data_IF_732366447230
#
_entry.id   IF_732366447230
#
_cell.length_a   1.000
_cell.length_b   1.000
_cell.length_c   1.000
_cell.angle_alpha   90.00
_cell.angle_beta   90.00
_cell.angle_gamma   90.00
#
_symmetry.space_group_name_H-M   'P 1'
#
loop_
_entity.id
_entity.type
_entity.pdbx_description
1 polymer ?
#
# COMPACT_ATOMS: atom_id res chain seq x y z
N UNK A 1 -1.29 17.84 9.85
CA UNK A 1 0.12 18.06 8.63
C UNK A 1 0.37 17.03 8.27
N UNK A 2 0.83 16.46 7.09
CA UNK A 2 0.92 15.28 6.34
C UNK A 2 2.28 15.47 6.50
N UNK A 3 2.62 14.12 6.71
CA UNK A 3 4.76 13.68 7.35
C UNK A 3 5.39 12.62 6.46
N UNK A 4 6.32 12.91 5.94
CA UNK A 4 7.12 12.23 4.76
C UNK A 4 8.39 11.67 5.55
N UNK A 5 8.89 10.74 5.73
CA UNK A 5 9.93 10.35 5.68
C UNK A 5 10.77 9.60 4.46
N UNK A 6 12.15 10.32 3.96
CA UNK A 6 12.60 10.07 3.00
C UNK A 6 13.71 9.18 3.62
N UNK A 7 14.08 8.18 2.94
CA UNK A 7 15.42 7.29 3.58
C UNK A 7 16.12 6.80 2.13
N UNK A 8 17.11 7.84 2.35
CA UNK A 8 18.60 7.21 1.20
C UNK A 8 19.62 8.07 1.42
N UNK A 9 20.65 7.63 0.83
CA UNK A 9 22.21 7.97 1.41
C UNK A 9 22.59 9.21 0.48
N UNK A 10 21.84 9.15 -0.96
CA UNK A 10 22.40 10.12 -1.87
C UNK A 10 21.58 11.49 -1.11
N UNK A 11 22.13 12.19 -0.61
CA UNK A 11 21.82 13.98 -0.64
C UNK A 11 21.80 14.60 -1.81
N UNK A 12 22.07 14.06 -2.81
CA UNK A 12 21.44 15.32 -3.68
C UNK A 12 20.82 14.98 -4.44
N UNK A 13 20.09 13.48 -3.97
CA UNK A 13 18.49 13.21 -4.42
C UNK A 13 17.99 13.74 -3.40
N UNK A 14 18.23 13.41 -1.73
CA UNK A 14 16.53 13.80 -0.98
C UNK A 14 16.49 15.07 -0.72
N UNK A 15 17.97 16.09 -1.12
CA UNK A 15 17.57 17.79 -0.50
C UNK A 15 17.00 18.10 -1.41
N UNK A 16 17.07 17.88 -2.77
CA UNK A 16 15.85 18.93 -4.16
C UNK A 16 14.14 17.81 -3.71
N UNK A 17 14.18 16.38 -3.37
CA UNK A 17 13.36 16.03 -2.86
C UNK A 17 12.51 16.34 -1.79
N UNK A 18 13.12 16.54 -0.71
CA UNK A 18 12.81 17.04 0.20
C UNK A 18 11.59 18.86 0.24
N UNK A 19 13.17 19.59 -0.03
CA UNK A 19 12.54 20.95 -0.71
C UNK A 19 11.25 21.18 -1.24
N UNK A 20 11.06 20.18 -2.60
CA UNK A 20 9.78 19.80 -3.22
C UNK A 20 8.88 19.59 -2.23
N UNK A 21 8.85 18.81 -1.52
CA UNK A 21 7.52 17.53 -0.81
C UNK A 21 7.38 19.31 0.19
N UNK A 22 8.65 19.99 0.75
CA UNK A 22 7.86 21.38 1.73
C UNK A 22 7.32 21.86 1.14
N UNK A 23 7.55 22.56 -0.23
CA UNK A 23 6.86 23.58 -1.26
C UNK A 23 5.17 22.93 -1.19
N UNK A 24 5.24 21.81 -1.30
CA UNK A 24 3.82 21.03 -1.53
C UNK A 24 3.22 21.18 -0.70
N UNK A 25 3.35 21.16 0.91
CA UNK A 25 2.87 21.48 2.04
C UNK A 25 2.67 19.97 2.98
N UNK A 26 3.74 19.18 2.54
CA UNK A 26 4.16 18.16 3.58
C UNK A 26 5.17 18.59 4.79
N UNK A 27 4.85 17.85 5.92
CA UNK A 27 6.18 17.63 6.98
C UNK A 27 7.23 16.74 6.07
N UNK A 28 8.46 16.67 6.02
CA UNK A 28 9.50 15.74 5.40
C UNK A 28 10.42 15.93 6.40
N UNK A 29 11.01 14.64 6.67
CA UNK A 29 12.50 13.89 7.29
C UNK A 29 13.07 13.41 6.66
N UNK A 30 14.18 13.61 6.84
CA UNK A 30 15.20 12.88 5.98
C UNK A 30 16.66 12.12 6.84
N UNK A 31 16.61 10.72 6.41
CA UNK A 31 17.39 9.41 6.92
C UNK A 31 18.56 9.53 5.77
N UNK A 32 19.40 9.57 6.47
CA UNK A 32 20.99 9.74 5.23
C UNK A 32 21.42 7.73 5.15
N UNK A 33 20.40 6.82 5.96
CA UNK A 33 21.14 5.71 6.12
C UNK A 33 20.16 4.41 6.53
N UNK A 34 20.11 3.26 6.35
CA UNK A 34 18.72 2.36 7.21
C UNK A 34 18.69 2.13 8.21
N UNK A 35 19.42 2.21 9.33
CA UNK A 35 19.46 2.27 10.32
C UNK A 35 18.90 3.55 11.42
N UNK A 36 19.34 4.57 10.89
CA UNK A 36 18.67 6.16 11.34
C UNK A 36 17.22 6.68 10.22
N UNK A 37 17.00 5.67 9.62
CA UNK A 37 15.45 5.02 8.55
C UNK A 37 14.50 4.76 9.69
N UNK A 38 15.35 3.20 9.89
CA UNK A 38 14.38 2.81 10.93
C UNK A 38 13.88 3.21 12.27
N UNK A 39 14.87 3.69 12.72
CA UNK A 39 14.96 4.45 14.34
C UNK A 39 13.79 5.44 14.01
N UNK A 40 13.74 6.06 12.82
CA UNK A 40 12.68 7.56 13.01
C UNK A 40 11.50 7.17 12.03
N UNK A 41 11.48 5.62 11.72
CA UNK A 41 10.21 5.19 10.99
C UNK A 41 9.36 4.84 12.42
N UNK A 42 10.17 4.43 13.45
CA UNK A 42 9.51 3.83 14.58
C UNK A 42 8.87 5.37 15.90
N UNK A 43 9.88 6.24 16.26
CA UNK A 43 9.86 7.43 16.84
C UNK A 43 8.81 8.44 16.30
N UNK A 44 8.99 8.54 14.78
CA UNK A 44 7.81 10.21 14.50
C UNK A 44 6.52 9.61 13.84
N UNK A 45 6.50 8.03 14.15
CA UNK A 45 5.19 6.85 13.05
C UNK A 45 4.72 7.98 11.53
N UNK A 46 5.71 8.49 10.77
CA UNK A 46 5.14 9.15 9.25
C UNK A 46 4.32 8.43 8.84
N UNK A 47 3.52 9.00 8.35
CA UNK A 47 1.91 9.10 7.13
C UNK A 47 2.51 8.11 5.76
N UNK A 48 3.72 8.21 5.19
CA UNK A 48 4.33 7.68 4.49
C UNK A 48 6.10 7.41 4.43
N UNK A 49 6.51 6.20 3.80
CA UNK A 49 7.87 6.11 3.70
C UNK A 49 8.23 5.95 2.63
N UNK A 50 9.41 7.06 1.55
CA UNK A 50 10.25 6.92 0.60
C UNK A 50 11.05 6.36 1.17
N UNK A 51 11.85 4.77 0.14
CA UNK A 51 12.98 4.18 0.67
C UNK A 51 13.32 4.08 -0.46
N UNK A 52 15.00 4.29 -0.60
CA UNK A 52 15.93 3.43 -1.56
C UNK A 52 16.26 2.24 -1.25
N UNK A 53 16.77 1.47 -2.12
CA UNK A 53 17.06 0.02 -2.02
C UNK A 53 18.38 0.03 -2.19
N UNK A 54 18.71 0.75 -2.58
CA UNK A 54 20.44 0.81 -2.84
C UNK A 54 21.11 1.23 -1.91
N UNK A 55 20.96 1.04 -0.14
CA UNK A 55 21.42 1.62 0.83
C UNK A 55 22.93 1.18 0.97
N UNK A 56 23.90 1.55 1.66
CA UNK A 56 25.10 1.00 2.11
C UNK A 56 24.75 0.24 3.58
N UNK A 57 25.17 -0.42 3.56
CA UNK A 57 24.82 -1.23 5.49
C UNK A 57 23.58 -1.81 5.80
N UNK A 58 22.55 -1.49 6.14
CA UNK A 58 21.46 -2.23 6.06
C UNK A 58 20.54 -1.15 4.82
N UNK A 59 20.32 -2.50 3.99
CA UNK A 59 19.98 -2.14 2.59
C UNK A 59 18.46 -1.90 2.73
N UNK A 60 17.50 -1.43 1.79
CA UNK A 60 16.06 -0.99 1.94
C UNK A 60 15.09 -2.05 2.02
N UNK A 61 15.67 -3.69 1.56
CA UNK A 61 14.95 -4.38 1.92
C UNK A 61 14.75 -4.90 3.10
N UNK A 62 15.88 -4.79 4.16
CA UNK A 62 15.82 -4.72 5.05
C UNK A 62 15.42 -3.64 6.29
N UNK A 63 15.43 -2.76 6.10
CA UNK A 63 14.75 -1.70 6.55
C UNK A 63 13.42 -1.99 6.36
N UNK A 64 12.90 -2.11 5.07
CA UNK A 64 11.29 -2.71 5.04
C UNK A 64 10.80 -3.59 5.81
N UNK A 65 11.61 -4.79 5.72
CA UNK A 65 10.92 -6.12 6.69
C UNK A 65 10.70 -5.43 7.41
N UNK A 66 11.86 -4.88 8.66
CA UNK A 66 12.12 -3.98 9.95
C UNK A 66 11.39 -3.50 10.13
N UNK A 67 10.48 -2.19 9.68
CA UNK A 67 9.64 -1.63 9.59
C UNK A 67 8.16 -2.37 9.14
N UNK A 68 7.60 -3.71 8.55
CA UNK A 68 7.25 -4.27 8.55
C UNK A 68 6.53 -5.34 9.63
N UNK A 69 7.64 -5.57 10.35
CA UNK A 69 7.92 -6.09 12.39
C UNK A 69 6.90 -5.37 13.11
N UNK A 70 6.34 -4.24 13.11
CA UNK A 70 6.09 -3.20 13.98
C UNK A 70 5.13 -2.04 13.24
N UNK A 71 4.63 -1.91 11.82
CA UNK A 71 4.13 -1.22 11.18
C UNK A 71 3.50 -1.20 9.67
N UNK A 72 2.50 -0.55 9.82
CA UNK A 72 1.39 -0.39 8.58
C UNK A 72 1.60 0.92 7.47
N UNK A 73 2.34 1.74 7.86
CA UNK A 73 2.53 2.86 7.26
C UNK A 73 3.10 2.78 6.09
N UNK A 74 2.52 2.98 5.37
CA UNK A 74 2.65 3.15 3.52
C UNK A 74 4.02 3.22 3.39
N UNK A 75 5.09 2.07 2.30
CA UNK A 75 6.30 2.46 1.97
C UNK A 75 6.20 2.03 0.40
N UNK A 76 6.84 3.62 -0.20
CA UNK A 76 7.16 3.53 -1.46
C UNK A 76 8.74 2.84 -2.38
N UNK A 77 8.71 2.09 -2.65
CA UNK A 77 10.41 1.55 -2.50
C UNK A 77 10.99 2.60 -3.72
N UNK A 78 12.24 3.20 -3.77
CA UNK A 78 13.19 3.66 -4.69
C UNK A 78 14.07 2.69 -5.28
N UNK A 79 13.92 1.96 -6.43
CA UNK A 79 14.98 1.34 -6.93
C UNK A 79 15.37 1.55 -8.67
N UNK A 80 16.54 1.16 -8.32
CA UNK A 80 17.08 1.27 -9.86
C UNK A 80 17.36 -0.26 -10.59
N UNK A 81 16.76 -0.91 -10.51
CA UNK A 81 16.76 -2.25 -10.87
C UNK A 81 15.21 -1.94 -11.65
N UNK A 82 15.43 -2.65 -13.43
CA UNK A 82 14.61 -2.89 -14.05
C UNK A 82 14.11 -4.37 -13.99
N UNK A 83 14.82 -5.07 -13.41
CA UNK A 83 14.46 -6.63 -13.11
C UNK A 83 12.95 -6.82 -12.59
N UNK A 84 11.91 -7.73 -13.36
CA UNK A 84 10.54 -8.22 -12.98
C UNK A 84 10.98 -9.09 -11.67
N UNK A 85 12.46 -9.53 -11.29
CA UNK A 85 12.56 -10.81 -10.40
C UNK A 85 12.38 -9.46 -9.18
N UNK A 86 13.27 -8.74 -8.80
CA UNK A 86 13.54 -7.78 -7.80
C UNK A 86 12.36 -6.64 -7.57
N UNK A 87 11.71 -6.64 -8.08
CA UNK A 87 10.00 -5.67 -7.77
C UNK A 87 9.25 -6.77 -7.42
N UNK A 88 9.32 -7.81 -7.42
CA UNK A 88 8.32 -8.83 -7.10
C UNK A 88 8.92 -8.80 -5.46
N UNK A 89 9.98 -9.60 -5.21
CA UNK A 89 10.86 -9.52 -3.87
C UNK A 89 10.62 -8.62 -3.27
N UNK A 90 10.53 -7.05 -3.70
CA UNK A 90 9.93 -5.97 -2.85
C UNK A 90 8.92 -5.84 -2.14
N UNK A 91 7.98 -6.09 -3.10
CA UNK A 91 6.83 -6.33 -2.74
C UNK A 91 6.30 -7.68 -1.88
N UNK A 92 6.87 -8.42 -2.05
CA UNK A 92 7.08 -9.56 -1.52
C UNK A 92 7.24 -9.54 0.13
N UNK A 93 8.45 -8.73 0.64
CA UNK A 93 8.94 -8.20 1.70
C UNK A 93 8.10 -7.01 2.38
N UNK A 94 7.23 -6.50 1.55
CA UNK A 94 6.14 -5.86 2.28
C UNK A 94 6.11 -4.28 1.85
N UNK A 95 7.01 -3.80 0.80
CA UNK A 95 6.59 -2.68 -0.10
C UNK A 95 5.25 -2.60 -0.45
N UNK A 96 4.37 -1.33 -0.36
CA UNK A 96 3.18 -0.94 -0.64
C UNK A 96 3.34 -0.67 -2.45
N UNK A 97 4.14 -0.07 -2.42
CA UNK A 97 4.79 0.36 -3.70
C UNK A 97 5.93 0.67 -4.55
N UNK A 98 6.13 0.90 -5.58
CA UNK A 98 7.94 1.24 -6.29
C UNK A 98 7.70 2.00 -7.18
N UNK A 99 9.02 2.65 -7.11
CA UNK A 99 9.64 3.75 -8.53
C UNK A 99 10.47 3.66 -9.01
N UNK A 100 11.05 3.30 -10.06
CA UNK A 100 11.97 3.22 -11.21
C UNK A 100 12.86 4.43 -11.12
N UNK A 101 14.29 4.65 -11.06
CA UNK A 101 15.05 5.54 -10.86
C UNK A 101 15.45 5.66 -12.66
N UNK A 102 15.32 6.65 -13.23
CA UNK A 102 15.64 7.90 -12.94
C UNK A 102 13.63 8.31 -12.83
N UNK A 103 13.15 8.90 -11.91
CA UNK A 103 11.81 9.59 -11.81
C UNK A 103 11.43 10.95 -11.71
N UNK A 104 10.49 11.30 -12.18
CA UNK A 104 10.28 13.00 -11.88
C UNK A 104 10.02 13.03 -10.74
N UNK A 105 9.80 14.59 -10.36
CA UNK A 105 9.23 15.04 -8.92
C UNK A 105 7.69 14.72 -9.21
N UNK A 106 6.88 15.13 -9.64
CA UNK A 106 5.37 14.80 -10.66
C UNK A 106 5.29 13.19 -10.17
N UNK A 107 5.79 12.41 -10.51
CA UNK A 107 5.44 10.86 -10.55
C UNK A 107 5.89 10.63 -8.90
N UNK A 108 6.67 10.79 -8.32
CA UNK A 108 6.68 10.42 -6.74
C UNK A 108 6.01 11.20 -6.04
N UNK A 109 5.80 12.90 -6.36
CA UNK A 109 4.68 13.08 -5.65
C UNK A 109 2.99 12.37 -5.89
N UNK A 110 2.44 11.78 -6.50
CA UNK A 110 2.17 11.05 -7.26
C UNK A 110 1.58 10.09 -6.72
N UNK A 111 2.41 9.39 -6.85
CA UNK A 111 2.52 7.85 -6.05
C UNK A 111 2.48 8.39 -4.60
N UNK A 112 2.83 9.01 -4.07
CA UNK A 112 2.64 9.63 -2.56
C UNK A 112 1.28 10.19 -2.03
N UNK A 113 0.66 10.88 -2.84
CA UNK A 113 -1.01 11.62 -3.27
C UNK A 113 -1.61 9.94 -2.84
N UNK A 114 -1.52 9.31 -3.98
CA UNK A 114 -2.08 8.01 -4.25
C UNK A 114 -2.31 7.22 -2.54
N UNK A 115 -0.94 6.85 -2.27
CA UNK A 115 -1.25 6.17 -0.57
C UNK A 115 -2.09 7.45 0.11
N UNK A 116 -1.49 7.87 0.27
CA UNK A 116 -1.95 9.72 1.27
C UNK A 116 -3.81 9.74 1.03
N UNK A 117 -4.39 9.21 0.18
CA UNK A 117 -5.73 9.68 -0.31
C UNK A 117 -7.03 9.61 0.32
N UNK A 118 -6.47 8.45 1.59
CA UNK A 118 -7.54 7.82 2.41
C UNK A 118 -8.34 8.76 3.32
N UNK A 119 -8.00 10.47 3.02
CA UNK A 119 -8.54 11.37 4.22
C UNK A 119 -10.15 12.16 3.26
N UNK A 120 -10.09 12.47 2.12
CA UNK A 120 -11.39 12.67 0.98
C UNK A 120 -12.26 11.71 0.41
N UNK A 121 -12.64 10.51 0.65
CA UNK A 121 -13.18 9.76 0.04
C UNK A 121 -14.47 9.94 1.28
N UNK A 122 -14.37 10.09 2.57
CA UNK A 122 -15.69 10.99 3.62
C UNK A 122 -16.44 11.35 3.80
N UNK A 123 -16.33 12.51 2.39
CA UNK A 123 -17.51 13.49 2.07
C UNK A 123 -17.93 13.57 1.10
N UNK A 124 -18.70 12.41 0.47
CA UNK A 124 -20.12 12.26 -0.87
C UNK A 124 -20.55 10.88 -1.00
N UNK A 125 -20.37 9.76 -0.32
CA UNK A 125 -21.33 8.97 -0.52
C UNK A 125 -21.40 8.16 0.82
N UNK A 126 -22.94 7.73 0.97
CA UNK A 126 -23.37 7.33 2.11
C UNK A 126 -23.09 5.78 1.99
N UNK A 127 -21.44 5.43 2.56
CA UNK A 127 -21.34 3.82 2.19
C UNK A 127 -22.41 3.83 3.95
N UNK A 128 -22.34 2.43 3.79
CA UNK A 128 -22.80 1.76 4.97
C UNK A 128 -21.70 1.99 5.71
N UNK A 129 -21.49 2.31 7.13
CA UNK A 129 -20.85 2.39 7.86
C UNK A 129 -20.36 1.19 8.46
N UNK A 130 -20.93 0.02 7.96
CA UNK A 130 -20.53 -1.16 8.48
C UNK A 130 -20.42 -2.14 6.71
N UNK A 131 -19.84 -2.87 6.74
CA UNK A 131 -19.84 -4.18 5.89
C UNK A 131 -19.82 -5.02 6.10
N UNK A 132 -20.77 -6.14 6.77
CA UNK A 132 -20.61 -7.76 7.18
C UNK A 132 -20.91 -8.63 5.98
N UNK A 133 -19.93 -9.25 5.76
CA UNK A 133 -19.92 -10.68 4.59
C UNK A 133 -19.47 -12.05 5.39
N UNK A 134 -20.47 -12.83 5.27
CA UNK A 134 -20.03 -14.41 6.35
C UNK A 134 -19.39 -13.81 7.45
N UNK A 135 -17.91 -14.22 7.86
CA UNK A 135 -17.53 -13.93 8.95
C UNK A 135 -16.52 -12.29 9.11
N UNK A 136 -16.40 -12.16 7.61
CA UNK A 136 -15.87 -10.90 7.67
C UNK A 136 -16.48 -9.36 7.73
N UNK A 137 -16.10 -8.64 8.67
CA UNK A 137 -16.42 -6.99 9.43
C UNK A 137 -15.63 -6.35 8.61
N UNK A 138 -16.44 -5.53 8.23
CA UNK A 138 -15.73 -3.85 7.73
C UNK A 138 -16.13 -2.68 8.28
N UNK A 139 -15.51 -2.17 8.97
CA UNK A 139 -15.79 -0.79 10.14
C UNK A 139 -15.39 0.28 9.24
N UNK A 140 -15.92 0.95 8.17
CA UNK A 140 -15.69 2.09 7.43
C UNK A 140 -15.59 3.11 8.55
N UNK A 141 -16.20 3.40 9.63
CA UNK A 141 -15.45 4.26 10.29
C UNK A 141 -14.74 4.36 11.31
N UNK A 142 -14.52 3.22 11.65
CA UNK A 142 -13.12 2.91 12.83
C UNK A 142 -12.42 2.57 12.07
N UNK A 143 -12.39 2.01 10.66
CA UNK A 143 -11.07 2.04 9.96
C UNK A 143 -10.56 0.49 10.31
N UNK A 144 -11.41 -0.27 10.76
CA UNK A 144 -10.75 -2.10 11.09
C UNK A 144 -11.61 -2.86 9.94
N UNK A 145 -10.56 -4.01 10.23
CA UNK A 145 -11.63 -5.34 9.40
C UNK A 145 -11.33 -6.69 10.67
N UNK A 146 -12.13 -7.23 10.57
CA UNK A 146 -12.38 -8.23 11.51
C UNK A 146 -12.43 -9.61 10.30
N UNK A 147 -12.59 -10.74 10.93
CA UNK A 147 -12.96 -11.82 10.57
C UNK A 147 -12.95 -12.87 12.01
N UNK A 148 -14.15 -13.54 12.11
CA UNK A 148 -14.76 -14.13 12.83
C UNK A 148 -14.31 -13.77 14.64
N UNK A 149 -14.32 -11.84 14.85
CA UNK A 149 -14.58 -11.74 15.28
C UNK A 149 -12.94 -11.15 15.74
N UNK A 150 -11.86 -11.53 15.29
CA UNK A 150 -10.47 -10.92 15.55
C UNK A 150 -9.96 -9.87 14.31
N UNK A 151 -9.78 -8.86 15.41
CA UNK A 151 -9.00 -8.05 14.25
C UNK A 151 -8.01 -8.20 13.68
N UNK A 152 -7.97 -7.92 12.10
CA UNK A 152 -6.71 -8.52 11.13
C UNK A 152 -5.84 -6.94 10.63
N UNK A 153 -5.08 -7.13 10.89
CA UNK A 153 -3.75 -5.89 10.37
C UNK A 153 -3.89 -6.20 9.09
N UNK A 154 -4.00 -5.10 8.19
CA UNK A 154 -4.44 -4.62 7.04
C UNK A 154 -3.15 -3.44 7.23
N UNK A 155 -2.76 -3.65 5.64
CA UNK A 155 -1.71 -2.29 5.26
C UNK A 155 -2.68 -1.44 4.54
N UNK A 156 -2.66 -0.71 4.02
CA UNK A 156 -3.19 0.26 3.50
C UNK A 156 -3.72 0.05 2.38
N UNK A 157 -2.96 -0.40 1.13
CA UNK A 157 -3.24 -0.89 0.40
C UNK A 157 -4.60 -2.36 0.32
N UNK A 158 -4.12 -3.21 0.98
CA UNK A 158 -4.83 -4.21 1.34
C UNK A 158 -6.07 -3.73 2.12
N UNK A 159 -6.59 -2.88 2.67
CA UNK A 159 -7.68 -2.17 3.55
C UNK A 159 -8.32 -1.31 2.00
N UNK A 160 -7.93 -0.64 1.33
CA UNK A 160 -8.44 0.39 0.27
C UNK A 160 -8.89 -0.71 -0.82
N UNK A 161 -8.30 -1.92 -1.40
CA UNK A 161 -8.82 -3.21 -2.17
C UNK A 161 -10.24 -3.71 -1.68
N UNK A 162 -9.99 -4.20 -0.22
CA UNK A 162 -10.99 -4.78 0.59
C UNK A 162 -12.03 -4.08 0.67
N UNK A 163 -11.91 -2.88 0.89
CA UNK A 163 -13.27 -1.90 0.82
C UNK A 163 -13.61 -1.82 -0.42
N UNK A 164 -13.08 -1.73 -2.03
CA UNK A 164 -13.24 -1.45 -2.91
C UNK A 164 -14.39 -2.87 -3.51
N UNK A 165 -13.60 -3.84 -2.93
CA UNK A 165 -14.37 -5.36 -3.10
C UNK A 165 -15.60 -5.31 -2.25
N UNK A 166 -15.80 -5.07 -1.26
CA UNK A 166 -16.87 -5.18 -0.26
C UNK A 166 -17.93 -4.03 -0.26
N UNK A 167 -17.79 -2.98 -1.06
CA UNK A 167 -18.60 -1.98 -1.37
C UNK A 167 -19.56 -2.90 -2.51
N UNK A 168 -19.02 -3.65 -3.46
CA UNK A 168 -19.71 -4.02 -4.88
C UNK A 168 -19.24 -5.82 -4.47
N UNK A 169 -19.88 -6.24 -3.65
CA UNK A 169 -20.24 -7.62 -3.44
C UNK A 169 -20.85 -8.04 -4.28
N UNK A 170 -20.49 -9.38 -4.99
CA UNK A 170 -20.82 -9.89 -5.96
C UNK A 170 -20.85 -9.72 -7.09
N UNK A 171 -20.45 -8.34 -7.29
CA UNK A 171 -20.08 -7.74 -8.53
C UNK A 171 -18.46 -7.86 -8.90
N UNK A 172 -17.84 -8.50 -10.33
CA UNK A 172 -17.00 -7.94 -10.57
C UNK A 172 -16.31 -6.65 -10.75
N UNK A 173 -15.11 -6.83 -9.84
CA UNK A 173 -14.70 -5.37 -9.72
C UNK A 173 -13.11 -5.84 -11.16
N UNK A 174 -13.02 -4.70 -12.02
CA UNK A 174 -11.86 -4.73 -13.37
C UNK A 174 -10.36 -4.65 -12.51
N UNK A 175 -9.95 -5.31 -12.96
CA UNK A 175 -8.56 -4.61 -12.66
C UNK A 175 -7.69 -3.69 -13.07
N UNK A 176 -7.92 -2.83 -14.03
CA UNK A 176 -7.99 -1.08 -14.42
C UNK A 176 -8.93 -0.63 -13.22
N UNK A 177 -10.10 -0.58 -13.02
CA UNK A 177 -10.65 -0.09 -11.82
C UNK A 177 -10.07 -0.16 -10.45
N UNK A 178 -9.50 -1.38 -10.25
CA UNK A 178 -8.74 -1.09 -9.10
C UNK A 178 -7.63 -0.63 -8.87
N UNK A 179 -7.11 -0.34 -9.78
CA UNK A 179 -5.95 0.01 -9.92
C UNK A 179 -6.32 1.92 -10.03
N UNK A 180 -6.93 2.02 -10.92
CA UNK A 180 -7.62 3.58 -11.17
C UNK A 180 -8.11 3.64 -9.42
N UNK A 181 -8.61 3.30 -9.04
CA UNK A 181 -9.56 3.45 -7.67
C UNK A 181 -8.35 3.27 -6.37
N UNK A 182 -6.99 2.64 -6.67
CA UNK A 182 -7.03 2.27 -5.48
C UNK A 182 -5.21 3.00 -5.45
N UNK A 183 -4.94 2.91 -6.50
CA UNK A 183 -3.62 3.87 -7.07
C UNK A 183 -3.39 5.18 -8.02
N UNK A 184 -4.44 5.32 -8.74
CA UNK A 184 -4.76 6.51 -9.12
C UNK A 184 -5.21 5.93 -10.61
N UNK A 185 -5.22 6.98 -11.59
CA UNK A 185 -5.41 6.85 -13.20
C UNK A 185 -4.32 7.20 -13.77
N UNK A 186 -3.53 7.98 -12.99
CA UNK A 186 -2.21 8.27 -13.13
C UNK A 186 -1.00 7.38 -12.95
N UNK A 187 -1.11 6.22 -12.48
CA UNK A 187 -0.42 5.02 -12.09
C UNK A 187 0.24 4.40 -13.45
N UNK A 188 1.22 3.99 -13.45
CA UNK A 188 2.51 3.73 -14.70
C UNK A 188 3.38 2.69 -13.99
N UNK A 189 2.82 2.36 -13.00
CA UNK A 189 3.51 0.84 -12.13
C UNK A 189 3.11 -0.53 -13.27
N UNK A 190 3.92 -1.26 -12.16
CA UNK A 190 3.50 -2.67 -12.71
C UNK A 190 2.43 -3.53 -12.70
N UNK A 191 1.26 -4.01 -12.98
CA UNK A 191 0.35 -4.17 -12.88
C UNK A 191 0.43 -5.44 -11.93
N UNK A 192 1.13 -6.27 -11.69
CA UNK A 192 1.92 -7.25 -10.94
C UNK A 192 1.47 -6.81 -9.39
N UNK A 193 1.58 -5.75 -9.18
CA UNK A 193 1.70 -4.96 -7.29
C UNK A 193 0.18 -5.40 -7.32
N UNK A 194 -0.96 -5.57 -7.87
CA UNK A 194 -2.43 -6.06 -7.52
C UNK A 194 -2.39 -7.62 -7.19
N UNK A 195 -1.49 -8.40 -8.08
CA UNK A 195 -1.83 -9.83 -7.70
C UNK A 195 -1.03 -9.81 -6.27
N UNK A 196 0.27 -9.17 -5.94
CA UNK A 196 0.57 -9.59 -4.53
C UNK A 196 -0.03 -9.42 -3.54
N UNK A 197 -0.63 -7.69 -3.80
CA UNK A 197 -1.92 -7.63 -2.46
C UNK A 197 -2.49 -8.64 -2.40
N UNK A 198 -3.25 -8.69 -3.44
CA UNK A 198 -4.36 -10.12 -3.31
C UNK A 198 -4.00 -11.51 -2.59
N UNK A 199 -2.61 -11.52 -2.85
CA UNK A 199 -2.17 -12.75 -2.44
C UNK A 199 -2.07 -12.54 -0.97
N UNK A 200 -1.67 -11.26 -0.29
CA UNK A 200 -1.65 -11.09 0.58
C UNK A 200 -3.00 -10.74 1.93
N UNK A 201 -3.87 -10.71 0.97
CA UNK A 201 -5.07 -10.42 1.54
C UNK A 201 -5.96 -11.54 1.89
N UNK A 202 -5.56 -12.61 0.78
CA UNK A 202 -6.10 -14.23 1.11
C UNK A 202 -5.47 -14.67 1.99
N UNK A 203 -4.02 -14.29 2.20
CA UNK A 203 -3.49 -14.78 3.64
C UNK A 203 -3.90 -14.81 4.69
N UNK A 204 -4.56 -13.65 5.16
CA UNK A 204 -5.46 -13.01 5.82
C UNK A 204 -7.01 -13.39 5.92
N UNK A 205 -7.38 -13.60 4.63
CA UNK A 205 -9.37 -13.03 4.86
C UNK A 205 -9.45 -14.75 4.85
N UNK A 206 -8.95 -15.67 4.05
CA UNK A 206 -8.78 -17.12 3.54
C UNK A 206 -8.55 -18.04 4.72
N UNK A 207 -9.58 -19.22 4.78
CA UNK A 207 -8.92 -20.07 5.78
C UNK A 207 -7.76 -21.20 4.80
N UNK A 208 -8.09 -20.95 3.30
CA UNK A 208 -7.23 -21.84 2.20
C UNK A 208 -7.37 -20.62 1.12
N UNK A 209 -5.81 -20.44 1.30
CA UNK A 209 -5.33 -19.02 0.61
C UNK A 209 -5.59 -19.32 -1.36
N UNK A 210 -5.39 -20.60 -1.41
CA UNK A 210 -5.24 -21.50 -2.93
C UNK A 210 -6.56 -21.42 -3.04
N UNK A 211 -6.94 -21.52 -2.56
CA UNK A 211 -9.16 -22.09 -2.52
C UNK A 211 -9.76 -21.05 -2.15
N UNK A 212 -9.62 -20.11 -2.57
CA UNK A 212 -10.30 -18.37 -1.94
C UNK A 212 -11.80 -18.57 -2.07
N UNK A 213 -12.61 -18.48 -1.12
CA UNK A 213 -14.51 -18.16 -0.72
C UNK A 213 -14.29 -17.14 -0.70
N UNK A 214 -13.54 -16.58 0.07
CA UNK A 214 -14.17 -14.76 -0.54
C UNK A 214 -13.82 -13.75 -1.52
N UNK A 215 -12.56 -13.71 -1.82
CA UNK A 215 -11.53 -13.14 -2.73
C UNK A 215 -11.23 -13.78 -3.58
N UNK A 216 -12.53 -14.28 -5.02
CA UNK A 216 -12.24 -14.87 -6.39
C UNK A 216 -11.64 -14.21 -7.22
N UNK A 217 -10.87 -14.67 -8.43
CA UNK A 217 -9.70 -14.38 -9.53
C UNK A 217 -11.55 -14.54 -10.64
N UNK A 218 -11.68 -13.77 -11.16
CA UNK A 218 -12.55 -13.67 -12.39
C UNK A 218 -11.21 -13.71 -13.84
N UNK A 219 -11.06 -14.96 -14.20
CA UNK A 219 -9.85 -15.14 -15.12
C UNK A 219 -10.08 -14.04 -16.10
N UNK A 220 -8.75 -13.00 -16.15
CA UNK A 220 -8.93 -12.36 -17.47
C UNK A 220 -9.92 -10.88 -17.45
N UNK A 221 -10.50 -10.78 -16.27
CA UNK A 221 -11.51 -9.91 -16.24
C UNK A 221 -10.87 -9.15 -14.75
N UNK A 222 -10.68 -9.78 -13.54
CA UNK A 222 -10.50 -9.30 -12.24
C UNK A 222 -10.71 -9.48 -11.18
N UNK A 223 -11.47 -9.20 -9.94
CA UNK A 223 -11.61 -10.14 -9.28
C UNK A 223 -13.39 -9.59 -8.18
N UNK A 224 -13.96 -10.69 -7.61
CA UNK A 224 -14.74 -10.44 -6.92
C UNK A 224 -14.55 -10.81 -5.29
N UNK A 225 -15.19 -10.05 -4.34
CA UNK A 225 -15.89 -10.60 -3.29
C UNK A 225 -16.85 -10.92 -3.57
N UNK A 226 -17.36 -12.56 -2.19
CA UNK A 226 -18.41 -13.14 -2.34
C UNK A 226 -18.40 -13.52 -0.98
N UNK A 227 -19.84 -14.01 -0.99
CA UNK A 227 -20.14 -13.96 0.32
C UNK A 227 -20.34 -15.97 0.19
N UNK A 228 -19.53 -16.68 1.23
CA UNK A 228 -19.23 -18.09 1.09
C UNK A 228 -20.66 -18.49 1.66
N UNK A 229 -21.91 -18.17 2.34
CA UNK A 229 -22.97 -18.28 2.62
C UNK A 229 -24.08 -18.67 1.55
N UNK A 230 -23.92 -17.56 0.51
CA UNK A 230 -25.32 -17.59 -0.21
C UNK A 230 -24.86 -17.48 -2.20
N UNK A 231 -23.77 -18.53 -2.13
CA UNK A 231 -22.67 -19.25 -3.00
C UNK A 231 -23.93 -21.02 -3.56
#
# INVERSE_FOLDING_TARGET
MTTILLIDDERKLTDPLRSSFERSGYIVTVANDGHTGLSLSLLEKPDVIVLDVMMPGLDGWQVCQAIREHSTTPIIMLTALDDSVDRIKGLELGADDYLVKPFGFKELEAHVRAMLRRVRLDQGHQLPQRISVGAVLLDLQAHTVTRGGQELTLRQKEYEILTLLMTNLGKVVTRERLFDEVWGTDWLGDTRTLDVHMSWLRAKLETDPTNPVYLQTVRGVGYRFTDPERS
#
